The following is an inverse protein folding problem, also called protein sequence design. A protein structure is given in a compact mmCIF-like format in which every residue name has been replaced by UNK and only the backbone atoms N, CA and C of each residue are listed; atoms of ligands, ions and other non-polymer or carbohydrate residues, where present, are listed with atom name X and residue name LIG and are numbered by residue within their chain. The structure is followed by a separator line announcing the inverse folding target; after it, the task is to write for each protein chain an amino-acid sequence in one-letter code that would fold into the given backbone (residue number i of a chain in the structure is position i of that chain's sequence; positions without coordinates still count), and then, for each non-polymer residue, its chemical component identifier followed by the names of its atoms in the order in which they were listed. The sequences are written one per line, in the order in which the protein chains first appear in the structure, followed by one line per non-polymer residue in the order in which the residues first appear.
data_IF_648640340373
#
_entry.id   IF_648640340373
#
_cell.length_a   1.000
_cell.length_b   1.000
_cell.length_c   1.000
_cell.angle_alpha   90.00
_cell.angle_beta   90.00
_cell.angle_gamma   90.00
#
_symmetry.space_group_name_H-M   'P 1'
#
loop_
_entity.id
_entity.type
_entity.pdbx_description
1 polymer ?
#
# COMPACT_ATOMS: atom_id res chain seq x y z
N UNK A 1 -0.23 -14.28 3.24
CA UNK A 1 -0.07 -13.67 4.78
C UNK A 1 1.40 -13.22 4.82
N UNK A 2 2.09 -13.82 4.34
CA UNK A 2 3.91 -12.82 4.03
C UNK A 2 3.84 -11.41 3.87
N UNK A 3 3.15 -10.90 3.12
CA UNK A 3 3.03 -9.39 3.15
C UNK A 3 2.42 -9.01 4.33
N UNK A 4 1.36 -9.35 4.68
CA UNK A 4 0.88 -8.76 6.07
C UNK A 4 2.01 -8.78 7.26
N UNK A 5 2.99 -9.87 7.74
CA UNK A 5 4.20 -10.32 8.44
C UNK A 5 5.14 -8.72 7.90
N UNK A 6 5.53 -8.57 6.89
CA UNK A 6 6.67 -7.37 6.76
C UNK A 6 5.55 -6.17 6.79
N UNK A 7 3.72 -6.04 6.65
CA UNK A 7 3.42 -4.74 7.22
C UNK A 7 3.74 -4.49 8.74
N UNK A 8 3.38 -5.57 9.61
CA UNK A 8 3.85 -5.77 10.78
C UNK A 8 5.10 -5.12 11.31
N UNK A 9 5.91 -6.21 10.98
CA UNK A 9 7.64 -6.23 11.19
C UNK A 9 7.86 -4.26 10.89
N UNK A 10 7.83 -3.64 9.69
CA UNK A 10 7.47 -2.92 9.76
C UNK A 10 7.13 -1.85 10.23
N UNK A 11 5.90 -2.32 11.47
CA UNK A 11 5.23 -1.01 12.06
C UNK A 11 4.28 -0.31 11.08
N UNK A 12 3.68 -0.91 9.82
CA UNK A 12 3.07 0.44 9.03
C UNK A 12 1.54 0.05 8.85
N UNK A 13 0.84 -0.81 10.13
CA UNK A 13 -0.50 -1.24 10.84
C UNK A 13 -0.69 -0.13 11.21
N UNK A 14 -2.73 -0.11 11.27
CA UNK A 14 -2.92 0.32 12.49
C UNK A 14 -3.49 -0.31 13.71
N UNK A 15 -4.25 0.45 14.22
CA UNK A 15 -4.31 0.08 15.75
C UNK A 15 -5.44 -1.61 15.72
N UNK A 16 -5.58 -1.99 14.48
CA UNK A 16 -7.10 -3.14 13.89
C UNK A 16 -5.93 -4.39 13.57
N UNK A 17 -4.34 -3.99 12.77
CA UNK A 17 -3.39 -4.66 12.61
C UNK A 17 -3.76 -4.47 10.61
N UNK A 18 -4.77 -3.62 10.28
CA UNK A 18 -4.34 -3.65 8.81
C UNK A 18 -3.31 -2.20 8.49
N UNK A 19 -2.51 -2.65 6.94
CA UNK A 19 -2.30 -1.82 6.50
C UNK A 19 -2.93 0.12 6.42
N UNK A 20 -1.64 0.52 7.24
CA UNK A 20 -2.23 2.06 7.47
C UNK A 20 -1.78 2.85 6.09
N UNK A 21 -2.35 3.44 5.27
CA UNK A 21 -2.55 4.40 4.21
C UNK A 21 -1.48 5.47 4.28
N UNK A 22 -1.40 6.12 4.93
CA UNK A 22 -0.27 6.91 5.69
C UNK A 22 1.68 6.46 5.89
N UNK A 23 0.73 5.70 6.36
CA UNK A 23 2.41 5.18 6.62
C UNK A 23 2.80 4.05 5.45
N UNK A 24 2.14 3.68 4.33
CA UNK A 24 2.42 3.43 3.56
C UNK A 24 2.93 4.50 2.35
N UNK A 25 1.82 5.39 2.21
CA UNK A 25 2.62 6.60 1.58
C UNK A 25 3.72 6.76 1.69
N UNK A 26 3.98 7.22 3.01
CA UNK A 26 5.71 7.46 3.98
C UNK A 26 6.49 6.25 3.08
N UNK A 27 6.44 4.97 3.55
CA UNK A 27 7.55 4.11 3.12
C UNK A 27 7.63 4.17 1.61
N UNK A 28 6.70 4.07 0.47
CA UNK A 28 6.97 4.17 -0.55
C UNK A 28 7.62 5.49 -1.30
N UNK A 29 7.10 6.48 -0.71
CA UNK A 29 7.75 7.95 -1.30
C UNK A 29 9.10 8.63 -0.49
N UNK A 30 9.41 7.92 0.69
CA UNK A 30 10.79 7.94 1.25
C UNK A 30 11.84 7.71 -0.07
N UNK A 31 12.65 8.90 0.01
CA UNK A 31 13.70 9.61 -0.76
C UNK A 31 13.44 9.76 -2.49
N UNK A 32 12.12 9.45 -2.62
CA UNK A 32 12.09 9.95 -4.19
C UNK A 32 12.12 11.64 -4.36
N UNK A 33 12.69 11.81 -5.40
CA UNK A 33 13.23 13.16 -6.01
C UNK A 33 12.25 13.33 -7.05
N UNK A 34 11.90 12.62 -7.71
CA UNK A 34 11.29 13.14 -8.66
C UNK A 34 9.53 13.33 -8.27
N UNK A 35 9.17 14.51 -8.19
CA UNK A 35 7.66 14.70 -7.91
C UNK A 35 6.69 14.17 -8.94
N UNK A 36 6.47 13.53 -10.28
CA UNK A 36 5.55 13.36 -11.11
C UNK A 36 5.38 11.93 -10.34
N UNK A 37 6.70 11.27 -9.82
CA UNK A 37 6.49 9.94 -9.95
C UNK A 37 5.99 10.32 -8.62
N UNK A 38 6.77 10.96 -7.87
CA UNK A 38 6.00 10.76 -5.98
C UNK A 38 4.39 11.04 -6.36
N UNK A 39 3.81 11.82 -7.09
CA UNK A 39 2.05 12.36 -7.36
C UNK A 39 1.51 10.86 -7.89
N UNK A 40 2.41 10.44 -8.84
CA UNK A 40 1.52 8.91 -9.12
C UNK A 40 1.67 8.00 -8.35
N UNK A 41 2.94 7.75 -6.80
CA UNK A 41 2.78 6.73 -6.21
C UNK A 41 1.48 6.89 -5.03
N UNK A 42 1.84 8.04 -4.52
CA UNK A 42 0.61 8.73 -3.84
C UNK A 42 -1.21 8.60 -4.31
N UNK A 43 -1.25 9.06 -5.85
CA UNK A 43 -2.34 8.38 -6.31
C UNK A 43 -2.49 6.86 -6.25
N UNK A 44 -2.11 5.91 -7.07
CA UNK A 44 -1.83 5.04 -6.64
C UNK A 44 -2.47 4.08 -5.56
N UNK A 45 -1.43 4.40 -4.35
CA UNK A 45 -1.99 4.14 -3.17
C UNK A 45 -3.39 4.57 -2.46
N UNK A 46 -3.72 5.47 -3.08
CA UNK A 46 -5.24 6.29 -2.77
C UNK A 46 -6.49 5.32 -3.15
N UNK A 47 -5.78 4.97 -4.63
CA UNK A 47 -6.93 4.70 -5.50
C UNK A 47 -7.31 3.20 -5.06
N UNK A 48 -6.02 2.28 -4.78
CA UNK A 48 -5.83 1.18 -4.50
C UNK A 48 -6.35 1.09 -2.57
N UNK A 49 -6.07 1.90 -2.27
CA UNK A 49 -7.15 1.69 -0.64
C UNK A 49 -8.26 1.88 -0.54
N UNK A 50 -8.96 2.72 -1.66
CA UNK A 50 -10.29 2.82 -1.82
C UNK A 50 -11.50 1.93 -2.21
N UNK A 51 -10.42 0.84 -3.11
CA UNK A 51 -11.31 -0.49 -3.56
C UNK A 51 -11.52 -1.90 -2.96
N UNK A 52 -10.24 -1.62 -1.19
CA UNK A 52 -9.89 -2.78 -0.84
C UNK A 52 -11.51 -2.59 0.28
N UNK A 53 -11.83 -4.13 0.59
CA UNK A 53 -12.82 -4.10 1.43
C UNK A 53 -12.72 -4.95 2.80
N UNK A 54 -12.64 -3.93 3.89
CA UNK A 54 -12.02 -4.61 5.20
C UNK A 54 -13.30 -5.40 6.28
N UNK A 55 -13.86 -6.09 5.60
CA UNK A 55 -14.68 -6.93 5.92
C UNK A 55 -14.03 -8.65 5.57
N UNK A 56 -12.47 -8.10 4.39
CA UNK A 56 -11.88 -9.82 4.62
C UNK A 56 -11.03 -9.52 5.90
N UNK A 57 -10.13 -11.01 5.53
CA UNK A 57 -8.71 -10.75 6.82
C UNK A 57 -7.60 -10.31 6.27
N UNK A 58 -6.80 -10.05 6.93
CA UNK A 58 -5.93 -8.44 7.05
C UNK A 58 -4.58 -9.58 5.93
N UNK A 59 -5.06 -10.92 5.59
CA UNK A 59 -4.03 -11.60 4.96
C UNK A 59 -4.36 -11.27 3.27
N UNK A 60 -5.81 -11.24 3.11
CA UNK A 60 -6.28 -11.16 1.70
C UNK A 60 -6.40 -9.49 1.85
N UNK A 61 -6.70 -8.90 2.76
CA UNK A 61 -6.31 -7.50 2.73
C UNK A 61 -5.16 -6.72 1.73
N UNK A 62 -4.26 -7.28 2.71
CA UNK A 62 -2.78 -6.92 2.17
C UNK A 62 -2.45 -7.67 1.22
N UNK A 63 -2.90 -8.65 0.83
CA UNK A 63 -2.28 -9.15 -0.50
C UNK A 63 -3.17 -8.54 -1.70
N UNK A 64 -4.23 -7.84 -1.46
CA UNK A 64 -4.80 -7.58 -2.86
C UNK A 64 -4.44 -5.76 -2.71
N UNK A 65 -4.20 -5.08 -1.41
CA UNK A 65 -3.25 -4.23 -1.75
C UNK A 65 -2.44 -4.32 -2.76
N UNK A 66 -1.36 -4.72 -2.10
CA UNK A 66 0.22 -5.24 -3.25
C UNK A 66 -0.46 -5.37 -4.73
N UNK A 67 -0.98 -6.61 -4.53
CA UNK A 67 -1.91 -6.62 -6.00
C UNK A 67 -2.05 -5.42 -6.79
N UNK A 68 -3.59 -4.90 -6.38
CA UNK A 68 -3.72 -3.55 -6.89
C UNK A 68 -2.40 -2.53 -7.10
N UNK A 69 -1.47 -2.25 -6.15
CA UNK A 69 -0.26 -1.58 -6.54
C UNK A 69 0.83 -1.81 -7.67
N UNK A 70 1.09 -3.67 -8.08
CA UNK A 70 1.30 -4.14 -8.92
C UNK A 70 0.87 -3.84 -10.26
N UNK A 71 -0.36 -3.42 -10.01
CA UNK A 71 -1.24 -3.34 -11.61
C UNK A 71 -0.73 -2.21 -11.92
N UNK A 72 -0.94 -0.68 -11.00
CA UNK A 72 -0.63 0.40 -11.45
C UNK A 72 0.80 0.56 -11.52
N UNK A 73 1.80 -0.10 -11.01
CA UNK A 73 2.86 -0.05 -11.60
C UNK A 73 3.36 -0.34 -12.63
N UNK A 74 2.65 -1.36 -13.11
CA UNK A 74 2.55 -1.80 -14.79
C UNK A 74 1.69 -0.99 -16.16
N UNK A 75 1.06 0.02 -15.72
CA UNK A 75 0.92 0.85 -16.32
C UNK A 75 1.71 1.98 -16.35
N UNK A 76 2.86 2.27 -15.95
CA UNK A 76 3.61 3.27 -15.82
C UNK A 76 5.58 2.63 -16.27
N UNK A 77 5.29 1.72 -15.71
CA UNK A 77 6.82 0.65 -16.44
C UNK A 77 6.83 -0.55 -17.00
#
# INVERSE_FOLDING_TARGET
CLIQCFFNELNIVDQRGFPKQDSIIQLMTHNLRNSELQDFIVEAIVECFHYLDMRQDKCYYSQNLLTCLNEKGKEVC
#
